data_IF_523914075114
#
_entry.id   IF_523914075114
#
_cell.length_a   1.000
_cell.length_b   1.000
_cell.length_c   1.000
_cell.angle_alpha   90.00
_cell.angle_beta   90.00
_cell.angle_gamma   90.00
#
_symmetry.space_group_name_H-M   'P 1'
#
loop_
_entity.id
_entity.type
_entity.pdbx_description
1 polymer ?
#
# COMPACT_ATOMS: atom_id res chain seq x y z
N UNK A 1 8.65 11.22 11.62
CA UNK A 1 7.25 10.65 11.19
C UNK A 1 6.00 11.94 10.33
N UNK A 2 5.79 12.80 11.07
CA UNK A 2 5.03 13.97 10.88
C UNK A 2 4.86 14.91 10.05
N UNK A 3 6.14 14.48 9.16
CA UNK A 3 5.98 15.20 7.74
C UNK A 3 5.97 14.81 6.45
N UNK A 4 4.85 14.25 6.34
CA UNK A 4 4.81 13.68 5.04
C UNK A 4 3.26 12.91 5.57
N UNK A 5 2.01 12.36 4.53
CA UNK A 5 0.85 11.54 4.86
C UNK A 5 1.07 10.87 3.10
N UNK A 6 1.24 9.76 3.43
CA UNK A 6 0.53 8.85 2.09
C UNK A 6 -0.80 8.73 2.24
N UNK A 7 -1.05 9.10 0.61
CA UNK A 7 -2.82 8.99 0.29
C UNK A 7 -2.56 7.89 -0.34
N UNK A 8 -3.71 7.12 -0.21
CA UNK A 8 -4.09 5.52 -0.50
C UNK A 8 -5.53 5.80 -0.88
N UNK A 9 -5.61 4.86 -2.05
CA UNK A 9 -6.54 4.88 -2.91
C UNK A 9 -7.33 3.15 -2.83
N UNK A 10 -8.56 2.95 -2.43
CA UNK A 10 -8.39 1.17 -2.36
C UNK A 10 -8.70 0.75 -3.69
N UNK A 11 -7.84 -0.35 -4.17
CA UNK A 11 -8.37 -1.44 -5.58
C UNK A 11 -9.26 -2.20 -5.67
N UNK A 12 -9.66 -2.31 -6.81
CA UNK A 12 -10.91 -3.21 -7.32
C UNK A 12 -10.49 -4.25 -8.08
N UNK A 13 -10.32 -5.30 -8.01
CA UNK A 13 -10.08 -6.48 -8.35
C UNK A 13 -10.74 -7.15 -8.71
N UNK A 14 -10.83 -8.30 -10.14
CA UNK A 14 -11.94 -9.11 -10.41
C UNK A 14 -11.29 -10.37 -9.79
N UNK A 15 -12.52 -11.57 -9.54
CA UNK A 15 -12.20 -12.66 -8.96
C UNK A 15 -11.16 -13.59 -9.52
N UNK A 16 -9.73 -14.29 -9.19
CA UNK A 16 -8.74 -14.73 -9.04
C UNK A 16 -7.60 -13.74 -10.17
N UNK A 17 -8.17 -12.33 -9.85
CA UNK A 17 -7.50 -11.14 -10.05
C UNK A 17 -5.73 -11.20 -9.28
N UNK A 18 -4.65 -10.57 -9.93
CA UNK A 18 -3.56 -10.01 -9.30
C UNK A 18 -3.92 -8.41 -8.56
N UNK A 19 -3.26 -8.96 -7.32
CA UNK A 19 -3.23 -7.73 -5.91
C UNK A 19 -1.79 -6.67 -6.59
N UNK A 20 -1.95 -5.62 -6.52
CA UNK A 20 -0.82 -4.98 -6.48
C UNK A 20 -0.83 -3.61 -5.21
N UNK A 21 -0.68 -4.24 -4.03
CA UNK A 21 -0.97 -3.01 -3.09
C UNK A 21 -0.23 -1.76 -2.82
N UNK A 22 0.71 -1.52 -3.54
CA UNK A 22 2.24 -1.08 -3.63
C UNK A 22 1.86 0.43 -4.66
N UNK A 23 1.35 0.50 -5.65
CA UNK A 23 0.35 1.09 -6.37
C UNK A 23 -0.67 2.10 -5.76
N UNK A 24 -1.24 1.42 -5.07
CA UNK A 24 -2.76 2.47 -4.18
C UNK A 24 -1.82 3.50 -3.42
N UNK A 25 -0.50 3.90 -3.51
CA UNK A 25 -0.52 5.01 -2.60
C UNK A 25 -0.32 6.40 -4.25
N UNK A 26 -1.50 6.85 -3.98
CA UNK A 26 -1.60 7.89 -5.44
C UNK A 26 -0.54 9.02 -5.38
N UNK A 27 -0.15 9.74 -3.92
CA UNK A 27 0.83 10.80 -3.87
C UNK A 27 1.99 10.48 -3.80
N UNK A 28 3.10 9.39 -3.85
CA UNK A 28 4.00 8.85 -4.16
C UNK A 28 5.38 10.06 -5.22
N UNK A 29 4.70 10.63 -6.12
CA UNK A 29 5.81 11.47 -6.46
C UNK A 29 5.88 13.03 -5.42
N UNK A 30 4.82 13.14 -4.64
CA UNK A 30 5.09 14.22 -3.75
C UNK A 30 5.82 13.56 -2.76
N UNK A 31 6.04 12.64 -2.20
CA UNK A 31 6.88 12.50 -1.19
C UNK A 31 8.00 12.40 -1.31
N UNK A 32 9.46 12.26 -0.73
CA UNK A 32 10.71 12.69 -0.97
C UNK A 32 11.04 11.63 -1.84
N UNK A 33 11.84 12.14 -2.74
CA UNK A 33 12.60 11.12 -3.83
C UNK A 33 13.48 9.88 -3.09
N UNK A 34 13.00 8.84 -3.65
CA UNK A 34 13.83 7.41 -2.64
C UNK A 34 12.64 6.98 -1.68
N UNK A 35 11.70 7.29 -1.95
CA UNK A 35 10.83 7.33 -1.08
C UNK A 35 10.16 5.86 -1.77
N UNK A 36 10.33 4.62 -0.74
CA UNK A 36 9.45 3.09 -1.35
C UNK A 36 8.51 2.47 -0.70
N UNK A 37 7.55 1.94 -0.85
CA UNK A 37 6.39 1.49 -0.99
C UNK A 37 6.60 -0.35 -0.76
N UNK A 38 6.30 -0.57 0.15
CA UNK A 38 6.16 -2.04 0.46
C UNK A 38 4.82 -2.88 0.95
N UNK A 39 4.47 -3.67 0.44
CA UNK A 39 3.19 -4.68 1.11
C UNK A 39 3.73 -5.41 1.89
N UNK A 40 3.14 -5.00 3.50
CA UNK A 40 3.05 -5.93 4.09
C UNK A 40 2.11 -6.54 5.05
N UNK A 41 1.08 -6.86 4.11
CA UNK A 41 -0.48 -7.61 4.60
C UNK A 41 0.28 -8.86 4.91
N UNK A 42 -0.22 -9.43 6.32
CA UNK A 42 0.13 -10.72 6.28
C UNK A 42 -0.60 -11.98 5.34
N UNK A 43 0.21 -12.80 5.16
CA UNK A 43 -0.17 -13.61 4.30
C UNK A 43 -1.42 -14.29 3.94
N UNK A 44 -2.27 -14.51 3.11
CA UNK A 44 -3.38 -14.57 3.68
C UNK A 44 -4.64 -13.87 3.65
N UNK A 45 -4.58 -12.81 4.14
CA UNK A 45 -5.39 -11.79 4.47
C UNK A 45 -6.08 -11.24 3.29
N UNK A 46 -6.08 -11.40 1.97
CA UNK A 46 -6.50 -10.75 0.85
C UNK A 46 -6.61 -12.28 0.12
N UNK A 47 -8.05 -12.88 -0.03
CA UNK A 47 -8.31 -14.15 -0.86
C UNK A 47 -9.12 -13.04 -2.20
N UNK A 48 -8.28 -12.84 -3.26
CA UNK A 48 -9.11 -12.85 -4.61
C UNK A 48 -10.02 -13.93 -5.01
N UNK A 49 -10.04 -14.98 -4.92
CA UNK A 49 -10.83 -15.65 -5.12
C UNK A 49 -12.09 -15.87 -4.60
N UNK A 50 -12.58 -14.57 -3.42
CA UNK A 50 -13.37 -14.96 -2.82
C UNK A 50 -14.29 -13.91 -2.93
N UNK A 51 -15.34 -13.02 -3.45
CA UNK A 51 -15.95 -11.61 -3.73
C UNK A 51 -15.72 -11.15 -2.55
N UNK A 52 -15.40 -9.87 -1.85
CA UNK A 52 -15.57 -9.10 -0.66
C UNK A 52 -14.51 -8.10 -0.62
N UNK A 53 -14.79 -7.44 0.70
CA UNK A 53 -14.11 -6.45 0.42
C UNK A 53 -12.82 -6.91 1.59
N UNK A 54 -11.38 -6.66 1.56
CA UNK A 54 -10.08 -6.91 2.04
C UNK A 54 -9.60 -5.93 2.32
N UNK A 55 -8.78 -5.87 3.70
CA UNK A 55 -8.07 -4.75 4.44
C UNK A 55 -6.82 -5.29 3.78
N UNK A 56 -5.85 -4.79 3.24
CA UNK A 56 -4.06 -4.32 2.78
C UNK A 56 -3.51 -3.62 4.29
N UNK A 57 -1.80 -3.52 4.20
CA UNK A 57 -1.20 -2.94 5.13
C UNK A 57 0.15 -2.71 3.72
N UNK A 58 0.01 -1.56 4.31
CA UNK A 58 1.42 -0.99 3.30
C UNK A 58 2.78 -0.30 4.40
N UNK A 59 3.74 -0.66 4.14
CA UNK A 59 4.93 0.52 4.77
C UNK A 59 5.56 1.69 3.94
N UNK A 60 5.33 2.48 4.23
CA UNK A 60 6.14 3.94 3.13
C UNK A 60 7.02 4.01 4.33
N UNK A 61 8.66 3.83 3.27
CA UNK A 61 9.66 3.72 3.99
C UNK A 61 10.46 5.25 3.54
N UNK A 62 10.95 6.05 3.99
CA UNK A 62 11.32 7.37 3.14
C UNK A 62 13.09 7.42 3.54
N UNK A 63 13.55 8.02 2.71
CA UNK A 63 14.83 8.17 2.61
C UNK A 63 15.46 8.69 4.01
N UNK A 64 15.39 9.07 5.11
CA UNK A 64 15.67 9.42 6.20
C UNK A 64 15.27 8.30 7.41
N UNK A 65 14.85 6.88 6.64
CA UNK A 65 14.97 5.74 7.64
C UNK A 65 13.69 5.63 8.28
N UNK A 66 12.57 6.68 8.49
CA UNK A 66 11.39 7.25 8.87
C UNK A 66 10.32 6.41 8.15
N UNK A 67 9.17 5.64 9.01
CA UNK A 67 7.92 5.00 8.07
C UNK A 67 6.97 5.36 8.74
N UNK A 68 6.16 5.11 7.30
CA UNK A 68 4.37 5.14 7.97
C UNK A 68 3.79 3.95 7.69
N UNK A 69 2.86 3.18 7.92
CA UNK A 69 1.81 2.11 7.71
C UNK A 69 0.30 2.49 7.93
N UNK A 70 0.16 2.13 6.45
CA UNK A 70 -1.56 2.77 6.18
C UNK A 70 -2.24 1.68 5.51
#
# INVERSE_FOLDING_TARGET
ADKYEPTVEGEKVEVGGTVDLTDNVTNLPTLPEGTTVTDVTPGGTIDTNTPGNYEGVIEVTYPDGTKDTV
#
